data_IF_070998699503
#
_entry.id   IF_070998699503
#
_cell.length_a   1.000
_cell.length_b   1.000
_cell.length_c   1.000
_cell.angle_alpha   90.00
_cell.angle_beta   90.00
_cell.angle_gamma   90.00
#
_symmetry.space_group_name_H-M   'P 1'
#
loop_
_entity.id
_entity.type
_entity.pdbx_description
1 polymer ?
2 polymer ?
3 non-polymer ?
4 water ?
#
# COMPACT_ATOMS: atom_id res chain seq x y z
N UNK A 4 -10.72 23.08 10.84
CA UNK A 4 -9.88 21.84 10.84
C UNK A 4 -9.84 21.16 12.19
N UNK A 5 -10.14 21.93 13.23
CA UNK A 5 -10.17 21.43 14.60
C UNK A 5 -10.64 19.98 14.78
N UNK A 6 -11.94 19.74 14.70
CA UNK A 6 -12.45 18.37 14.86
C UNK A 6 -12.22 17.48 13.65
N UNK A 7 -11.76 16.26 13.92
CA UNK A 7 -11.50 15.30 12.87
C UNK A 7 -12.78 14.54 12.60
N UNK A 8 -13.13 14.34 11.34
CA UNK A 8 -14.35 13.60 10.98
C UNK A 8 -14.35 12.23 11.65
N UNK A 9 -15.51 11.73 12.11
CA UNK A 9 -15.64 10.42 12.77
C UNK A 9 -15.02 9.25 11.98
N UNK A 10 -15.31 9.18 10.68
CA UNK A 10 -14.81 8.11 9.85
C UNK A 10 -13.29 8.11 9.79
N UNK A 11 -12.70 9.30 9.75
CA UNK A 11 -11.26 9.41 9.71
C UNK A 11 -10.69 8.96 11.05
N UNK A 12 -11.37 9.32 12.15
CA UNK A 12 -10.87 8.91 13.46
C UNK A 12 -10.99 7.40 13.56
N UNK A 13 -12.05 6.85 12.98
CA UNK A 13 -12.23 5.40 13.00
C UNK A 13 -11.07 4.75 12.24
N UNK A 14 -10.74 5.29 11.08
CA UNK A 14 -9.65 4.74 10.28
C UNK A 14 -8.35 4.72 11.08
N UNK A 15 -8.08 5.80 11.80
CA UNK A 15 -6.87 5.87 12.60
C UNK A 15 -6.90 4.80 13.68
N UNK A 16 -8.06 4.61 14.31
CA UNK A 16 -8.19 3.61 15.37
C UNK A 16 -8.00 2.17 14.90
N UNK A 17 -8.24 1.89 13.61
CA UNK A 17 -8.06 0.52 13.14
C UNK A 17 -6.70 0.28 12.46
N UNK A 18 -5.83 1.28 12.51
CA UNK A 18 -4.50 1.14 11.95
C UNK A 18 -3.81 0.03 12.73
N UNK A 19 -3.26 -0.97 12.04
CA UNK A 19 -2.59 -2.07 12.76
C UNK A 19 -1.42 -1.59 13.61
N UNK A 20 -1.14 -2.36 14.65
CA UNK A 20 -0.04 -2.06 15.55
C UNK A 20 1.28 -2.21 14.81
N UNK A 21 2.33 -1.67 15.42
CA UNK A 21 3.68 -1.75 14.87
C UNK A 21 4.03 -3.21 14.60
N UNK A 22 4.53 -3.48 13.40
CA UNK A 22 4.93 -4.83 13.02
C UNK A 22 6.46 -4.88 12.93
N UNK A 23 7.07 -5.83 13.63
CA UNK A 23 8.52 -5.99 13.61
C UNK A 23 8.94 -7.04 12.57
N UNK A 24 10.13 -6.88 12.03
CA UNK A 24 10.65 -7.81 11.04
C UNK A 24 11.34 -8.99 11.70
N UNK A 25 11.79 -8.80 12.94
CA UNK A 25 12.48 -9.84 13.66
C UNK A 25 13.92 -9.94 13.17
N UNK A 26 14.46 -8.83 12.68
CA UNK A 26 15.82 -8.81 12.17
C UNK A 26 16.89 -8.51 13.23
N UNK A 27 17.99 -9.25 13.20
CA UNK A 27 19.08 -9.06 14.14
C UNK A 27 20.07 -8.05 13.60
N UNK A 28 19.97 -6.82 14.08
CA UNK A 28 20.83 -5.74 13.63
C UNK A 28 22.21 -5.70 14.28
N UNK A 29 22.51 -6.68 15.11
CA UNK A 29 23.82 -6.75 15.77
C UNK A 29 24.78 -7.57 14.92
N UNK A 30 24.28 -8.12 13.81
CA UNK A 30 25.11 -8.90 12.91
C UNK A 30 25.24 -8.18 11.56
N UNK A 31 26.39 -8.34 10.89
CA UNK A 31 26.58 -7.68 9.59
C UNK A 31 25.49 -8.10 8.61
N UNK A 32 25.05 -7.17 7.78
CA UNK A 32 24.01 -7.46 6.79
C UNK A 32 24.54 -8.43 5.74
N UNK A 33 23.63 -9.23 5.18
CA UNK A 33 23.97 -10.14 4.09
C UNK A 33 22.76 -10.06 3.18
N UNK A 34 22.96 -10.28 1.89
CA UNK A 34 21.87 -10.23 0.92
C UNK A 34 20.77 -11.17 1.38
N UNK A 35 21.15 -12.35 1.83
CA UNK A 35 20.21 -13.35 2.30
C UNK A 35 19.44 -12.95 3.55
N UNK A 36 20.15 -12.52 4.59
CA UNK A 36 19.51 -12.12 5.84
C UNK A 36 18.49 -11.00 5.66
N UNK A 37 18.79 -10.04 4.77
CA UNK A 37 17.88 -8.92 4.54
C UNK A 37 16.67 -9.36 3.74
N UNK A 38 16.88 -10.26 2.78
CA UNK A 38 15.79 -10.77 1.97
C UNK A 38 14.90 -11.62 2.87
N UNK A 39 15.53 -12.38 3.75
CA UNK A 39 14.79 -13.24 4.68
C UNK A 39 13.91 -12.40 5.60
N UNK A 40 14.49 -11.32 6.14
CA UNK A 40 13.73 -10.45 7.03
C UNK A 40 12.59 -9.74 6.33
N UNK A 41 12.80 -9.33 5.08
CA UNK A 41 11.74 -8.66 4.32
C UNK A 41 10.57 -9.61 4.07
N UNK A 42 10.86 -10.86 3.74
CA UNK A 42 9.82 -11.84 3.49
C UNK A 42 9.05 -12.15 4.76
N UNK A 43 9.76 -12.19 5.88
CA UNK A 43 9.11 -12.46 7.14
C UNK A 43 8.23 -11.26 7.50
N UNK A 44 8.79 -10.06 7.37
CA UNK A 44 8.05 -8.84 7.67
C UNK A 44 6.87 -8.75 6.72
N UNK A 45 7.12 -9.12 5.46
CA UNK A 45 6.07 -9.06 4.46
C UNK A 45 4.85 -9.92 4.77
N UNK A 46 5.07 -11.16 5.17
CA UNK A 46 3.97 -12.05 5.49
C UNK A 46 3.18 -11.51 6.67
N UNK A 47 3.91 -10.98 7.66
CA UNK A 47 3.27 -10.42 8.85
C UNK A 47 2.38 -9.24 8.48
N UNK A 48 2.90 -8.36 7.63
CA UNK A 48 2.14 -7.20 7.20
C UNK A 48 0.90 -7.60 6.39
N UNK A 49 1.02 -8.66 5.58
CA UNK A 49 -0.10 -9.13 4.77
C UNK A 49 -1.26 -9.55 5.68
N UNK A 50 -0.97 -10.37 6.68
CA UNK A 50 -2.01 -10.80 7.62
C UNK A 50 -2.60 -9.58 8.31
N UNK A 51 -1.76 -8.58 8.56
CA UNK A 51 -2.18 -7.35 9.21
C UNK A 51 -3.13 -6.56 8.30
N UNK A 52 -2.85 -6.58 6.99
CA UNK A 52 -3.68 -5.87 6.03
C UNK A 52 -5.07 -6.54 5.98
N UNK A 53 -5.09 -7.86 5.98
CA UNK A 53 -6.35 -8.59 5.96
C UNK A 53 -7.18 -8.25 7.19
N UNK A 54 -6.54 -8.25 8.36
CA UNK A 54 -7.22 -7.96 9.61
C UNK A 54 -7.78 -6.53 9.56
N UNK A 55 -6.95 -5.60 9.10
CA UNK A 55 -7.33 -4.20 8.96
C UNK A 55 -8.59 -4.07 8.09
N UNK A 56 -8.59 -4.76 6.95
CA UNK A 56 -9.74 -4.69 6.03
C UNK A 56 -11.06 -5.09 6.69
N UNK A 57 -11.01 -6.02 7.63
CA UNK A 57 -12.22 -6.48 8.32
C UNK A 57 -12.92 -5.41 9.15
N UNK A 58 -12.20 -4.36 9.52
CA UNK A 58 -12.79 -3.29 10.32
C UNK A 58 -13.10 -2.05 9.50
N UNK A 59 -12.83 -2.13 8.21
CA UNK A 59 -13.05 -1.01 7.29
C UNK A 59 -14.53 -0.91 6.87
N UNK A 60 -15.23 0.16 7.27
CA UNK A 60 -16.65 0.30 6.91
C UNK A 60 -16.92 0.11 5.43
N UNK A 61 -17.80 -0.84 5.13
CA UNK A 61 -18.16 -1.13 3.75
C UNK A 61 -17.48 -2.35 3.13
N UNK A 62 -16.29 -2.69 3.61
CA UNK A 62 -15.56 -3.82 3.05
C UNK A 62 -16.17 -5.22 3.24
N UNK A 63 -16.52 -5.56 4.47
CA UNK A 63 -17.07 -6.88 4.74
C UNK A 63 -18.42 -7.15 4.11
N UNK A 64 -19.08 -6.10 3.62
CA UNK A 64 -20.38 -6.24 2.97
C UNK A 64 -20.20 -6.72 1.52
N UNK A 65 -18.99 -6.57 0.98
CA UNK A 65 -18.71 -6.99 -0.39
C UNK A 65 -18.63 -8.51 -0.45
N UNK A 66 -18.94 -9.08 -1.60
CA UNK A 66 -18.86 -10.53 -1.77
C UNK A 66 -17.47 -10.95 -1.33
N UNK A 67 -17.38 -12.10 -0.64
CA UNK A 67 -16.11 -12.60 -0.16
C UNK A 67 -15.09 -12.74 -1.30
N UNK A 68 -15.57 -13.04 -2.50
CA UNK A 68 -14.68 -13.17 -3.66
C UNK A 68 -14.07 -11.82 -4.05
N UNK A 69 -14.86 -10.76 -3.88
CA UNK A 69 -14.40 -9.41 -4.18
C UNK A 69 -13.37 -9.00 -3.13
N UNK A 70 -13.62 -9.38 -1.88
CA UNK A 70 -12.72 -9.08 -0.78
C UNK A 70 -11.34 -9.68 -1.06
N UNK A 71 -11.32 -10.95 -1.45
CA UNK A 71 -10.09 -11.65 -1.76
C UNK A 71 -9.39 -10.98 -2.94
N UNK A 72 -10.15 -10.70 -3.99
CA UNK A 72 -9.62 -10.07 -5.18
C UNK A 72 -8.98 -8.71 -4.89
N UNK A 73 -9.68 -7.88 -4.12
CA UNK A 73 -9.18 -6.56 -3.77
C UNK A 73 -7.87 -6.62 -2.97
N UNK A 74 -7.79 -7.55 -2.02
CA UNK A 74 -6.57 -7.67 -1.24
C UNK A 74 -5.44 -8.15 -2.14
N UNK A 75 -5.73 -9.17 -2.97
CA UNK A 75 -4.74 -9.71 -3.88
C UNK A 75 -4.14 -8.65 -4.80
N UNK A 76 -5.01 -7.81 -5.34
CA UNK A 76 -4.60 -6.74 -6.25
C UNK A 76 -3.92 -5.57 -5.59
N UNK A 77 -4.15 -5.37 -4.30
CA UNK A 77 -3.57 -4.18 -3.66
C UNK A 77 -2.59 -4.31 -2.52
N UNK A 78 -2.32 -5.51 -2.04
CA UNK A 78 -1.38 -5.65 -0.92
C UNK A 78 -0.02 -5.00 -1.16
N UNK A 79 0.53 -5.13 -2.37
CA UNK A 79 1.85 -4.54 -2.64
C UNK A 79 1.80 -3.02 -2.52
N UNK A 80 0.78 -2.42 -3.11
CA UNK A 80 0.63 -0.96 -3.06
C UNK A 80 0.40 -0.49 -1.64
N UNK A 81 -0.42 -1.23 -0.89
CA UNK A 81 -0.73 -0.88 0.48
C UNK A 81 0.55 -0.91 1.31
N UNK A 82 1.35 -1.95 1.11
CA UNK A 82 2.60 -2.08 1.85
C UNK A 82 3.65 -1.03 1.49
N UNK A 83 3.84 -0.74 0.20
CA UNK A 83 4.83 0.26 -0.16
C UNK A 83 4.32 1.65 0.28
N UNK A 84 3.00 1.82 0.30
CA UNK A 84 2.42 3.09 0.72
C UNK A 84 2.64 3.28 2.23
N UNK A 85 2.45 2.21 3.00
CA UNK A 85 2.65 2.28 4.45
C UNK A 85 4.11 2.52 4.76
N UNK A 86 4.98 1.89 3.98
CA UNK A 86 6.43 2.04 4.15
C UNK A 86 6.78 3.50 3.95
N UNK A 87 6.18 4.11 2.92
CA UNK A 87 6.43 5.51 2.63
C UNK A 87 5.99 6.40 3.77
N UNK A 88 4.84 6.07 4.36
CA UNK A 88 4.32 6.85 5.46
C UNK A 88 5.22 6.78 6.69
N UNK A 89 5.63 5.57 7.06
CA UNK A 89 6.49 5.39 8.22
C UNK A 89 7.83 6.12 8.01
N UNK A 90 8.37 6.03 6.80
CA UNK A 90 9.64 6.67 6.48
C UNK A 90 9.51 8.19 6.62
N UNK A 91 8.42 8.72 6.08
CA UNK A 91 8.14 10.15 6.13
C UNK A 91 7.89 10.63 7.56
N UNK A 92 7.09 9.87 8.30
CA UNK A 92 6.73 10.23 9.67
C UNK A 92 7.85 10.10 10.71
N UNK A 93 8.58 8.99 10.68
CA UNK A 93 9.62 8.74 11.66
C UNK A 93 11.03 9.24 11.34
N UNK A 94 11.38 9.27 10.06
CA UNK A 94 12.71 9.70 9.69
C UNK A 94 12.74 10.74 8.57
N UNK A 95 11.78 11.66 8.62
CA UNK A 95 11.66 12.73 7.62
C UNK A 95 11.84 12.28 6.18
N UNK A 96 11.47 11.03 5.88
CA UNK A 96 11.59 10.52 4.52
C UNK A 96 13.01 10.39 4.02
N UNK A 97 13.98 10.39 4.93
CA UNK A 97 15.39 10.29 4.58
C UNK A 97 15.90 8.87 4.47
N UNK A 98 15.09 7.90 4.91
CA UNK A 98 15.47 6.50 4.82
C UNK A 98 14.21 5.63 4.83
N UNK A 99 14.39 4.36 4.47
CA UNK A 99 13.27 3.43 4.41
C UNK A 99 13.01 2.73 5.74
N UNK A 100 11.90 3.11 6.35
CA UNK A 100 11.49 2.57 7.64
C UNK A 100 10.54 1.39 7.43
N UNK A 101 11.09 0.23 7.09
CA UNK A 101 10.26 -0.96 6.87
C UNK A 101 9.60 -1.35 8.20
N UNK A 102 10.40 -1.29 9.27
CA UNK A 102 9.94 -1.65 10.62
C UNK A 102 10.91 -0.99 11.60
N UNK A 103 10.54 -0.91 12.90
CA UNK A 103 11.45 -0.29 13.87
C UNK A 103 12.80 -0.98 13.89
N UNK A 104 12.80 -2.28 13.58
CA UNK A 104 14.02 -3.07 13.59
C UNK A 104 14.55 -3.36 12.18
N UNK A 105 14.07 -2.59 11.20
CA UNK A 105 14.55 -2.75 9.83
C UNK A 105 14.43 -1.42 9.10
N UNK A 106 15.43 -0.57 9.32
CA UNK A 106 15.50 0.73 8.71
C UNK A 106 16.74 0.77 7.85
N UNK A 107 16.59 1.12 6.58
CA UNK A 107 17.75 1.18 5.68
C UNK A 107 18.06 2.61 5.26
N UNK A 108 19.17 3.16 5.72
CA UNK A 108 19.54 4.51 5.32
C UNK A 108 20.24 4.35 3.96
N UNK A 109 20.67 5.45 3.36
CA UNK A 109 21.29 5.41 2.04
C UNK A 109 22.44 4.40 1.90
N UNK A 110 23.39 4.45 2.82
CA UNK A 110 24.51 3.51 2.76
C UNK A 110 24.03 2.06 2.81
N UNK A 111 23.08 1.78 3.69
CA UNK A 111 22.56 0.42 3.82
C UNK A 111 21.84 -0.02 2.55
N UNK A 112 21.18 0.92 1.88
CA UNK A 112 20.48 0.63 0.63
C UNK A 112 21.50 0.22 -0.43
N UNK A 113 22.54 1.03 -0.58
CA UNK A 113 23.58 0.79 -1.57
C UNK A 113 24.23 -0.57 -1.46
N UNK A 114 24.23 -1.14 -0.26
CA UNK A 114 24.87 -2.44 -0.07
C UNK A 114 23.89 -3.57 0.27
N UNK A 115 22.61 -3.35 0.01
CA UNK A 115 21.58 -4.34 0.30
C UNK A 115 21.48 -5.48 -0.72
N UNK A 116 21.84 -5.19 -1.96
CA UNK A 116 21.79 -6.12 -3.10
C UNK A 116 20.59 -5.74 -3.96
N UNK A 117 19.74 -4.88 -3.43
CA UNK A 117 18.56 -4.43 -4.15
C UNK A 117 18.44 -2.91 -4.02
N UNK A 118 19.53 -2.23 -4.34
CA UNK A 118 19.62 -0.77 -4.28
C UNK A 118 18.67 -0.05 -5.22
N UNK A 119 18.49 -0.59 -6.42
CA UNK A 119 17.59 0.03 -7.40
C UNK A 119 16.15 0.00 -6.88
N UNK A 120 15.77 -1.12 -6.27
CA UNK A 120 14.43 -1.26 -5.72
C UNK A 120 14.24 -0.22 -4.61
N UNK A 121 15.29 0.03 -3.83
CA UNK A 121 15.23 0.99 -2.75
C UNK A 121 14.96 2.39 -3.27
N UNK A 122 15.67 2.79 -4.32
CA UNK A 122 15.47 4.12 -4.88
C UNK A 122 14.03 4.29 -5.40
N UNK A 123 13.47 3.24 -5.97
CA UNK A 123 12.11 3.30 -6.48
C UNK A 123 11.11 3.49 -5.33
N UNK A 124 11.20 2.64 -4.31
CA UNK A 124 10.30 2.75 -3.17
C UNK A 124 10.47 4.07 -2.43
N UNK A 125 11.71 4.59 -2.44
CA UNK A 125 12.04 5.84 -1.77
C UNK A 125 11.28 7.01 -2.39
N UNK A 126 10.83 6.84 -3.62
CA UNK A 126 10.10 7.89 -4.33
C UNK A 126 8.85 8.34 -3.57
N UNK A 127 8.15 7.39 -2.95
CA UNK A 127 6.94 7.73 -2.21
C UNK A 127 7.17 8.66 -1.01
N UNK A 128 8.06 8.29 -0.09
CA UNK A 128 8.33 9.14 1.08
C UNK A 128 8.81 10.54 0.65
N UNK A 129 9.63 10.57 -0.38
CA UNK A 129 10.15 11.83 -0.88
C UNK A 129 9.00 12.70 -1.35
N UNK A 130 8.01 12.07 -1.97
CA UNK A 130 6.86 12.84 -2.44
C UNK A 130 6.04 13.29 -1.23
N UNK A 131 5.95 12.43 -0.20
CA UNK A 131 5.18 12.81 0.98
C UNK A 131 5.81 14.06 1.63
N UNK A 132 7.13 14.13 1.59
CA UNK A 132 7.83 15.27 2.17
C UNK A 132 7.48 16.54 1.40
N UNK A 133 7.55 16.46 0.07
CA UNK A 133 7.24 17.61 -0.76
C UNK A 133 5.80 18.10 -0.56
N UNK A 134 4.86 17.16 -0.51
CA UNK A 134 3.44 17.50 -0.33
C UNK A 134 3.04 17.74 1.12
N UNK A 135 3.85 17.28 2.06
CA UNK A 135 3.54 17.40 3.48
C UNK A 135 2.16 16.79 3.75
N UNK A 136 2.02 15.54 3.32
CA UNK A 136 0.77 14.81 3.50
C UNK A 136 0.41 14.69 4.98
N UNK A 137 -0.86 14.90 5.31
CA UNK A 137 -1.31 14.81 6.69
C UNK A 137 -1.74 13.38 7.01
N UNK A 138 -1.80 13.06 8.30
CA UNK A 138 -2.23 11.73 8.70
C UNK A 138 -3.65 11.46 8.21
N UNK A 139 -4.50 12.48 8.24
CA UNK A 139 -5.89 12.34 7.79
C UNK A 139 -5.98 12.05 6.28
N UNK A 140 -5.16 12.73 5.49
CA UNK A 140 -5.13 12.50 4.04
C UNK A 140 -4.62 11.10 3.77
N UNK A 141 -3.55 10.73 4.46
CA UNK A 141 -2.93 9.41 4.32
C UNK A 141 -3.91 8.26 4.55
N UNK A 142 -4.65 8.33 5.65
CA UNK A 142 -5.60 7.28 5.99
C UNK A 142 -6.65 7.08 4.90
N UNK A 143 -7.18 8.18 4.36
CA UNK A 143 -8.18 8.08 3.31
C UNK A 143 -7.56 7.57 2.00
N UNK A 144 -6.36 8.05 1.70
CA UNK A 144 -5.66 7.62 0.49
C UNK A 144 -5.37 6.12 0.52
N UNK A 145 -5.00 5.60 1.69
CA UNK A 145 -4.70 4.18 1.79
C UNK A 145 -5.93 3.32 1.49
N UNK A 146 -7.10 3.73 1.98
CA UNK A 146 -8.31 2.97 1.69
C UNK A 146 -8.56 3.01 0.18
N UNK A 147 -8.35 4.17 -0.43
CA UNK A 147 -8.57 4.29 -1.88
C UNK A 147 -7.65 3.34 -2.65
N UNK A 148 -6.44 3.13 -2.14
CA UNK A 148 -5.51 2.21 -2.79
C UNK A 148 -6.09 0.79 -2.79
N UNK A 149 -6.70 0.40 -1.68
CA UNK A 149 -7.31 -0.91 -1.58
C UNK A 149 -8.43 -1.05 -2.61
N UNK A 150 -9.04 0.08 -2.96
CA UNK A 150 -10.15 0.12 -3.92
C UNK A 150 -9.78 0.72 -5.28
N UNK A 151 -8.50 0.67 -5.64
CA UNK A 151 -8.04 1.29 -6.88
C UNK A 151 -7.84 0.37 -8.09
N UNK A 152 -8.02 -0.93 -7.91
CA UNK A 152 -7.85 -1.86 -9.01
C UNK A 152 -8.90 -2.98 -8.95
N UNK A 153 -9.57 -3.23 -10.07
CA UNK A 153 -10.57 -4.29 -10.12
C UNK A 153 -10.41 -5.13 -11.40
N UNK A 154 -11.06 -6.30 -11.46
CA UNK A 154 -10.96 -7.17 -12.63
C UNK A 154 -11.50 -6.45 -13.87
N UNK A 155 -11.05 -6.87 -15.05
CA UNK A 155 -11.53 -6.26 -16.28
C UNK A 155 -13.05 -6.35 -16.33
N UNK A 156 -13.60 -7.46 -15.87
CA UNK A 156 -15.04 -7.66 -15.87
C UNK A 156 -15.74 -7.07 -14.64
N UNK A 157 -14.98 -6.35 -13.82
CA UNK A 157 -15.57 -5.77 -12.63
C UNK A 157 -15.75 -6.76 -11.51
N UNK A 158 -16.42 -6.32 -10.44
CA UNK A 158 -16.65 -7.15 -9.27
C UNK A 158 -18.08 -7.67 -9.20
N UNK A 159 -18.31 -8.62 -8.30
CA UNK A 159 -19.64 -9.18 -8.11
C UNK A 159 -20.52 -8.13 -7.43
N UNK A 160 -19.97 -7.47 -6.41
CA UNK A 160 -20.69 -6.40 -5.69
C UNK A 160 -20.21 -5.07 -6.25
N UNK A 161 -20.30 -4.91 -7.56
CA UNK A 161 -19.83 -3.70 -8.24
C UNK A 161 -20.44 -2.39 -7.75
N UNK A 162 -21.77 -2.31 -7.71
CA UNK A 162 -22.43 -1.08 -7.26
C UNK A 162 -22.04 -0.76 -5.82
N UNK A 163 -22.04 -1.78 -4.97
CA UNK A 163 -21.67 -1.59 -3.57
C UNK A 163 -20.21 -1.10 -3.48
N UNK A 164 -19.34 -1.67 -4.31
CA UNK A 164 -17.93 -1.28 -4.32
C UNK A 164 -17.78 0.18 -4.74
N UNK A 165 -18.51 0.59 -5.76
CA UNK A 165 -18.42 1.97 -6.24
C UNK A 165 -18.89 2.98 -5.22
N UNK A 166 -19.93 2.63 -4.46
CA UNK A 166 -20.42 3.55 -3.44
C UNK A 166 -19.42 3.62 -2.28
N UNK A 167 -18.75 2.51 -2.00
CA UNK A 167 -17.76 2.49 -0.93
C UNK A 167 -16.59 3.39 -1.35
N UNK A 168 -16.18 3.26 -2.60
CA UNK A 168 -15.07 4.05 -3.13
C UNK A 168 -15.46 5.53 -3.12
N UNK A 169 -16.66 5.82 -3.60
CA UNK A 169 -17.14 7.20 -3.65
C UNK A 169 -17.20 7.84 -2.26
N UNK A 170 -17.48 7.03 -1.24
CA UNK A 170 -17.56 7.56 0.12
C UNK A 170 -16.18 7.95 0.65
N UNK A 171 -15.17 7.13 0.38
CA UNK A 171 -13.84 7.44 0.86
C UNK A 171 -13.24 8.57 0.05
N UNK A 172 -13.73 8.77 -1.17
CA UNK A 172 -13.26 9.88 -1.97
C UNK A 172 -13.76 11.16 -1.29
N UNK A 173 -15.02 11.12 -0.84
CA UNK A 173 -15.60 12.27 -0.15
C UNK A 173 -14.85 12.50 1.15
N UNK A 174 -14.47 11.41 1.82
CA UNK A 174 -13.75 11.54 3.08
C UNK A 174 -12.37 12.17 2.85
N UNK A 175 -11.71 11.82 1.75
CA UNK A 175 -10.40 12.40 1.43
C UNK A 175 -10.58 13.91 1.30
N UNK A 176 -11.70 14.33 0.71
CA UNK A 176 -11.98 15.77 0.56
C UNK A 176 -12.14 16.43 1.93
N UNK A 177 -12.78 15.76 2.88
CA UNK A 177 -12.92 16.33 4.22
C UNK A 177 -11.52 16.46 4.84
N UNK A 178 -10.70 15.42 4.69
CA UNK A 178 -9.34 15.42 5.24
C UNK A 178 -8.58 16.65 4.72
N UNK A 179 -8.66 16.86 3.42
CA UNK A 179 -8.00 18.01 2.78
C UNK A 179 -8.61 19.31 3.28
N UNK A 180 -9.95 19.31 3.41
CA UNK A 180 -10.66 20.49 3.87
C UNK A 180 -10.24 20.92 5.26
N UNK A 181 -9.52 20.06 5.96
CA UNK A 181 -9.05 20.39 7.29
C UNK A 181 -8.01 21.49 7.28
N UNK A 182 -6.99 21.35 6.45
CA UNK A 182 -5.95 22.37 6.39
C UNK A 182 -6.08 23.29 5.19
N UNK A 183 -6.83 22.85 4.19
CA UNK A 183 -7.03 23.64 2.97
C UNK A 183 -8.39 24.30 2.95
N UNK A 184 -8.40 25.59 3.27
CA UNK A 184 -9.64 26.34 3.26
C UNK A 184 -9.57 27.20 2.02
N UNK A 185 -10.46 26.93 1.08
CA UNK A 185 -10.49 27.69 -0.16
C UNK A 185 -10.83 26.68 -1.21
N UNK A 186 -11.74 27.01 -2.12
CA UNK A 186 -12.14 26.08 -3.16
C UNK A 186 -11.11 25.84 -4.27
N UNK A 187 -10.19 26.79 -4.45
CA UNK A 187 -9.18 26.62 -5.49
C UNK A 187 -8.03 25.78 -4.95
N UNK A 188 -7.66 26.04 -3.70
CA UNK A 188 -6.56 25.31 -3.07
C UNK A 188 -6.94 23.88 -2.70
N UNK A 189 -8.13 23.70 -2.14
CA UNK A 189 -8.57 22.37 -1.76
C UNK A 189 -8.69 21.51 -3.00
N UNK A 190 -9.16 22.12 -4.09
CA UNK A 190 -9.34 21.42 -5.36
C UNK A 190 -7.98 21.00 -5.93
N UNK A 191 -7.00 21.91 -5.85
CA UNK A 191 -5.66 21.65 -6.34
C UNK A 191 -4.98 20.52 -5.56
N UNK A 192 -5.20 20.50 -4.25
CA UNK A 192 -4.58 19.48 -3.43
C UNK A 192 -5.19 18.11 -3.71
N UNK A 193 -6.48 18.09 -4.01
CA UNK A 193 -7.14 16.83 -4.32
C UNK A 193 -6.49 16.26 -5.57
N UNK A 194 -6.24 17.11 -6.57
CA UNK A 194 -5.60 16.66 -7.80
C UNK A 194 -4.23 16.08 -7.49
N UNK A 195 -3.45 16.81 -6.70
CA UNK A 195 -2.11 16.36 -6.35
C UNK A 195 -2.08 15.00 -5.67
N UNK A 196 -2.89 14.85 -4.63
CA UNK A 196 -2.94 13.59 -3.89
C UNK A 196 -3.46 12.44 -4.73
N UNK A 197 -4.51 12.67 -5.51
CA UNK A 197 -5.06 11.59 -6.32
C UNK A 197 -4.17 11.29 -7.52
N UNK A 198 -3.45 12.29 -8.01
CA UNK A 198 -2.55 12.06 -9.12
C UNK A 198 -1.44 11.15 -8.60
N UNK A 199 -1.03 11.38 -7.34
CA UNK A 199 0.00 10.57 -6.72
C UNK A 199 -0.47 9.11 -6.72
N UNK A 200 -1.74 8.90 -6.40
CA UNK A 200 -2.32 7.55 -6.40
C UNK A 200 -2.32 6.93 -7.80
N UNK A 201 -2.67 7.72 -8.81
CA UNK A 201 -2.67 7.21 -10.18
C UNK A 201 -1.26 6.74 -10.56
N UNK A 202 -0.25 7.51 -10.13
CA UNK A 202 1.14 7.18 -10.44
C UNK A 202 1.67 5.90 -9.81
N UNK A 203 1.01 5.43 -8.75
CA UNK A 203 1.45 4.21 -8.08
C UNK A 203 1.23 2.95 -8.89
N UNK A 204 0.27 2.98 -9.82
CA UNK A 204 0.01 1.80 -10.63
C UNK A 204 1.28 1.36 -11.36
N UNK A 205 1.98 2.31 -11.97
CA UNK A 205 3.23 2.02 -12.69
C UNK A 205 4.31 1.54 -11.72
N UNK A 206 4.45 2.24 -10.60
CA UNK A 206 5.47 1.88 -9.63
C UNK A 206 5.28 0.48 -9.07
N UNK A 207 4.03 0.12 -8.78
CA UNK A 207 3.72 -1.19 -8.22
C UNK A 207 4.13 -2.36 -9.12
N UNK A 208 3.96 -2.23 -10.43
CA UNK A 208 4.37 -3.32 -11.30
C UNK A 208 5.88 -3.47 -11.26
N UNK A 209 6.58 -2.39 -10.96
CA UNK A 209 8.05 -2.44 -10.85
C UNK A 209 8.40 -3.35 -9.68
N UNK A 210 7.67 -3.20 -8.57
CA UNK A 210 7.90 -4.00 -7.38
C UNK A 210 7.57 -5.47 -7.60
N UNK A 211 6.49 -5.74 -8.34
CA UNK A 211 6.11 -7.13 -8.62
C UNK A 211 7.15 -7.78 -9.53
N UNK A 212 7.72 -7.01 -10.45
CA UNK A 212 8.74 -7.56 -11.33
C UNK A 212 9.96 -7.91 -10.48
N UNK A 213 10.33 -7.02 -9.56
CA UNK A 213 11.49 -7.29 -8.73
C UNK A 213 11.25 -8.52 -7.87
N UNK A 214 10.03 -8.69 -7.39
CA UNK A 214 9.68 -9.83 -6.56
C UNK A 214 9.85 -11.12 -7.36
N UNK A 215 9.34 -11.14 -8.58
CA UNK A 215 9.45 -12.31 -9.44
C UNK A 215 10.90 -12.66 -9.74
N UNK A 216 11.68 -11.65 -10.12
CA UNK A 216 13.09 -11.87 -10.43
C UNK A 216 13.89 -12.33 -9.21
N UNK A 217 13.49 -11.87 -8.03
CA UNK A 217 14.17 -12.28 -6.81
C UNK A 217 13.88 -13.77 -6.62
N UNK A 218 12.64 -14.16 -6.94
CA UNK A 218 12.24 -15.55 -6.82
C UNK A 218 13.02 -16.42 -7.81
N UNK A 219 13.01 -16.01 -9.08
CA UNK A 219 13.72 -16.74 -10.11
C UNK A 219 15.18 -16.95 -9.73
N UNK A 220 15.81 -15.91 -9.20
CA UNK A 220 17.21 -15.97 -8.80
C UNK A 220 17.49 -16.93 -7.65
N UNK A 221 16.46 -17.29 -6.89
CA UNK A 221 16.64 -18.20 -5.77
C UNK A 221 16.65 -19.65 -6.27
N UNK A 222 15.81 -19.92 -7.27
CA UNK A 222 15.69 -21.25 -7.85
C UNK A 222 16.62 -21.45 -9.05
N UNK A 232 8.16 -23.47 -12.93
CA UNK A 232 8.67 -22.13 -13.22
C UNK A 232 7.83 -21.39 -14.24
N UNK A 233 7.62 -21.99 -15.40
CA UNK A 233 6.83 -21.37 -16.45
C UNK A 233 5.41 -21.12 -15.95
N UNK A 234 5.02 -21.84 -14.90
CA UNK A 234 3.70 -21.69 -14.31
C UNK A 234 3.69 -20.56 -13.30
N UNK A 235 4.76 -20.45 -12.52
CA UNK A 235 4.88 -19.42 -11.50
C UNK A 235 4.94 -18.05 -12.18
N UNK A 236 5.65 -17.98 -13.29
CA UNK A 236 5.80 -16.75 -14.05
C UNK A 236 4.48 -16.35 -14.69
N UNK A 237 3.70 -17.35 -15.08
CA UNK A 237 2.40 -17.11 -15.72
C UNK A 237 1.41 -16.48 -14.75
N UNK A 238 1.50 -16.87 -13.48
CA UNK A 238 0.60 -16.34 -12.46
C UNK A 238 1.00 -14.97 -11.96
N UNK A 239 2.21 -14.54 -12.30
CA UNK A 239 2.70 -13.23 -11.86
C UNK A 239 2.53 -12.13 -12.89
N UNK A 240 2.51 -12.51 -14.18
CA UNK A 240 2.39 -11.55 -15.26
C UNK A 240 1.22 -10.57 -15.09
N UNK A 241 0.06 -11.06 -14.67
CA UNK A 241 -1.07 -10.14 -14.50
C UNK A 241 -0.76 -9.03 -13.51
N UNK A 242 0.32 -9.20 -12.76
CA UNK A 242 0.72 -8.20 -11.76
C UNK A 242 1.82 -7.26 -12.27
N UNK A 243 2.47 -7.61 -13.37
CA UNK A 243 3.52 -6.74 -13.89
C UNK A 243 3.17 -6.20 -15.28
N UNK A 244 2.29 -6.91 -15.98
CA UNK A 244 1.87 -6.52 -17.32
C UNK A 244 0.61 -5.67 -17.34
N UNK A 245 0.52 -4.78 -18.32
CA UNK A 245 -0.65 -3.94 -18.47
C UNK A 245 -1.76 -4.71 -19.19
N UNK A 246 -2.99 -4.20 -19.11
CA UNK A 246 -4.11 -4.83 -19.79
C UNK A 246 -4.63 -6.14 -19.22
N UNK A 247 -4.23 -6.50 -18.02
CA UNK A 247 -4.71 -7.74 -17.44
C UNK A 247 -5.77 -7.49 -16.37
N UNK A 248 -5.79 -6.27 -15.84
CA UNK A 248 -6.75 -5.88 -14.83
C UNK A 248 -7.14 -4.45 -15.15
N UNK A 249 -8.03 -3.87 -14.36
CA UNK A 249 -8.49 -2.51 -14.59
C UNK A 249 -8.14 -1.52 -13.49
N UNK A 250 -7.10 -0.71 -13.72
CA UNK A 250 -6.71 0.28 -12.70
C UNK A 250 -7.77 1.38 -12.73
N UNK A 251 -8.14 1.91 -11.57
CA UNK A 251 -9.13 2.99 -11.53
C UNK A 251 -8.46 4.33 -11.35
N UNK A 252 -8.22 5.02 -12.46
CA UNK A 252 -7.55 6.31 -12.48
C UNK A 252 -8.47 7.48 -12.14
N UNK A 253 -7.95 8.44 -11.39
CA UNK A 253 -8.73 9.63 -11.06
C UNK A 253 -8.61 10.63 -12.20
N UNK A 254 -7.51 10.55 -12.95
CA UNK A 254 -7.26 11.49 -14.04
C UNK A 254 -6.87 10.79 -15.34
N UNK A 255 -7.24 11.38 -16.47
CA UNK A 255 -6.93 10.81 -17.77
C UNK A 255 -5.41 10.86 -17.99
N UNK B 4 -0.15 -17.96 -4.60
CA UNK B 4 0.14 -18.65 -3.31
C UNK B 4 -0.40 -17.84 -2.13
N UNK B 5 -0.53 -16.54 -2.34
CA UNK B 5 -1.03 -15.65 -1.30
C UNK B 5 -2.55 -15.74 -1.23
N UNK B 6 -3.18 -16.06 -2.36
CA UNK B 6 -4.63 -16.18 -2.40
C UNK B 6 -5.12 -17.14 -1.33
N UNK B 7 -4.36 -18.20 -1.11
CA UNK B 7 -4.71 -19.19 -0.10
C UNK B 7 -4.58 -18.59 1.29
N UNK B 8 -3.51 -17.83 1.49
CA UNK B 8 -3.26 -17.19 2.77
C UNK B 8 -4.30 -16.11 3.04
N UNK B 9 -4.58 -15.31 2.01
CA UNK B 9 -5.55 -14.23 2.12
C UNK B 9 -6.94 -14.78 2.40
N UNK B 10 -7.33 -15.81 1.64
CA UNK B 10 -8.64 -16.43 1.81
C UNK B 10 -8.84 -16.96 3.22
N UNK B 11 -7.86 -17.71 3.72
CA UNK B 11 -7.96 -18.27 5.06
C UNK B 11 -8.02 -17.20 6.14
N UNK B 12 -7.21 -16.15 5.98
CA UNK B 12 -7.17 -15.07 6.95
C UNK B 12 -8.48 -14.27 6.99
N UNK B 13 -9.16 -14.17 5.87
CA UNK B 13 -10.42 -13.42 5.81
C UNK B 13 -11.57 -14.11 6.54
N UNK B 14 -11.57 -15.43 6.51
CA UNK B 14 -12.63 -16.19 7.15
C UNK B 14 -12.50 -16.16 8.67
N UNK B 15 -11.32 -16.55 9.17
CA UNK B 15 -11.05 -16.58 10.59
C UNK B 15 -11.82 -15.61 11.48
N UNK B 16 -11.12 -14.61 12.00
CA UNK B 16 -11.74 -13.62 12.88
C UNK B 16 -12.73 -12.73 12.12
X LIG C 1 13.95 -6.86 -1.90
X LIG C 1 11.98 -8.01 -2.50
X LIG C 1 10.46 -8.01 -2.91
X LIG C 1 10.16 -6.95 -4.00
X LIG C 1 9.40 -5.75 -3.30
X LIG C 1 12.51 -6.72 -2.16
X LIG C 1 9.25 -6.08 -1.80
X LIG C 1 8.04 -5.63 -0.88
X LIG C 1 8.25 -4.08 -0.93
X LIG C 1 7.21 -3.39 -0.02
X LIG C 1 7.36 -3.84 1.43
X LIG C 1 7.09 -2.96 2.43
X LIG C 1 7.23 -3.33 3.88
X LIG C 1 6.96 -2.51 4.77
X LIG C 1 7.73 -4.74 4.24
X LIG C 1 7.99 -5.73 3.06
X LIG C 1 7.83 -5.25 1.63
X LIG C 1 8.13 -6.12 0.59
X LIG C 1 8.61 -7.58 0.80
X LIG C 1 9.66 -8.09 -0.27
X LIG C 1 9.42 -7.61 -1.77
X LIG C 1 8.10 -8.31 -2.19
X LIG C 1 7.42 -8.60 0.97
X LIG C 1 6.04 -8.17 0.90
X LIG C 1 4.98 -9.09 1.09
X LIG C 1 5.24 -10.45 1.34
X LIG C 1 4.11 -11.36 1.54
X LIG C 1 4.29 -12.64 1.78
X LIG C 1 3.17 -13.44 1.97
X LIG C 1 6.61 -10.91 1.42
X LIG C 1 7.68 -9.99 1.22
X LIG C 1 10.12 -9.41 -3.31
X LIG C 1 11.20 -10.43 -3.22
#
# INVERSE_FOLDING_TARGET
GQDIQLIPPLINLLMSIEPDVIYAGHDNTKPDTSSSLLTSLNQLGERQLLSVVKWSKSLPGFRNLHIDDQITLIQYSWMSLMVFGLGWRSYKHVSGQMLYFAPDLILNEQRMKESSFYSLCLTMWQIPQEFVKLQVSQEEFLCMKVLLLLNTIPLEGLRSQTQFEEMRSSYIRELIKAIGLRQKGVVSSSQRFYQLTKLLDNLHDLVKQLHLYCLNTFIQSRALSVEFPEMMSEVIAAQLPKILAGMVKPLLFHKK
TNMGLEAIIRKALMGKY
AS0 C1 C3 C4 C5 C6 O2 C7 C8 C9 C10 C11 C12 C13 O14 C15 C16 C17 C18 C19 C20 C21 C22 C23 C24 C25 C26 C27 N28 O29 C30 C31 O32 C33
#
